data_IF_439001808120
#
_entry.id   IF_439001808120
#
_cell.length_a   1.000
_cell.length_b   1.000
_cell.length_c   1.000
_cell.angle_alpha   90.00
_cell.angle_beta   90.00
_cell.angle_gamma   90.00
#
_symmetry.space_group_name_H-M   'P 1'
#
loop_
_entity.id
_entity.type
_entity.pdbx_description
1 polymer ?
#
# COMPACT_ATOMS: atom_id res chain seq x y z
N UNK A 1 11.14 15.03 5.89
CA UNK A 1 11.34 15.35 4.37
C UNK A 1 11.94 13.81 3.47
N UNK A 2 11.34 14.20 2.31
CA UNK A 2 11.56 12.80 1.22
C UNK A 2 13.16 13.10 0.78
N UNK A 3 14.06 12.54 0.43
CA UNK A 3 14.74 12.92 -0.22
C UNK A 3 14.56 12.12 -1.85
N UNK A 4 15.38 12.98 -2.71
CA UNK A 4 15.27 12.15 -4.17
C UNK A 4 15.69 10.51 -4.11
N UNK A 5 16.86 10.23 -3.35
CA UNK A 5 17.42 9.20 -3.61
C UNK A 5 16.35 7.45 -3.27
N UNK A 6 15.02 7.84 -2.56
CA UNK A 6 14.04 7.24 -1.86
C UNK A 6 12.77 6.66 -2.84
N UNK A 7 13.38 7.85 -3.88
CA UNK A 7 12.04 7.66 -4.97
C UNK A 7 12.78 6.96 -6.44
N UNK A 8 11.72 6.04 -5.93
CA UNK A 8 12.31 4.96 -7.90
C UNK A 8 11.23 5.01 -8.39
N UNK A 9 11.83 5.45 -9.66
CA UNK A 9 10.40 5.35 -10.90
C UNK A 9 10.39 3.91 -11.64
N UNK A 10 8.76 4.02 -11.61
CA UNK A 10 8.20 2.67 -12.44
C UNK A 10 7.78 2.51 -13.25
N UNK A 11 7.32 0.74 -13.99
CA UNK A 11 6.49 0.88 -14.83
C UNK A 11 5.19 1.04 -14.88
N UNK A 12 4.60 2.36 -13.91
CA UNK A 12 3.67 2.26 -13.43
C UNK A 12 3.16 1.69 -12.33
N UNK A 13 2.38 1.50 -11.41
CA UNK A 13 1.84 1.78 -10.12
C UNK A 13 2.22 -0.17 -10.35
N UNK A 14 1.71 -1.22 -11.14
CA UNK A 14 2.33 -2.71 -11.14
C UNK A 14 3.49 -2.87 -10.86
N UNK A 15 4.37 -1.83 -11.71
CA UNK A 15 5.77 -2.62 -11.82
C UNK A 15 6.15 -1.79 -10.37
N UNK A 16 6.02 -0.74 -9.61
CA UNK A 16 5.96 -0.54 -8.16
C UNK A 16 5.64 -1.36 -7.15
N UNK A 17 4.39 -2.30 -7.30
CA UNK A 17 4.22 -3.34 -6.30
C UNK A 17 5.40 -4.51 -6.43
N UNK A 18 5.41 -4.79 -7.84
CA UNK A 18 6.16 -6.45 -8.31
C UNK A 18 7.28 -5.80 -7.53
N UNK A 19 8.17 -4.67 -7.93
CA UNK A 19 9.45 -4.51 -6.81
C UNK A 19 9.15 -4.29 -5.17
N UNK A 20 8.36 -4.02 -5.15
CA UNK A 20 8.31 -4.06 -3.68
C UNK A 20 8.19 -4.98 -3.04
N UNK A 21 6.91 -6.13 -3.53
CA UNK A 21 6.87 -7.58 -2.89
C UNK A 21 7.91 -8.18 -3.54
N UNK A 22 8.97 -7.87 -4.29
CA UNK A 22 10.42 -8.51 -4.82
C UNK A 22 11.57 -8.32 -3.45
N UNK A 23 11.36 -6.79 -3.55
CA UNK A 23 12.35 -6.32 -1.91
C UNK A 23 12.01 -6.79 -1.09
N UNK A 24 10.74 -6.98 -0.34
CA UNK A 24 10.74 -6.95 0.87
C UNK A 24 10.40 -8.10 1.60
N UNK A 25 9.62 -9.06 0.53
CA UNK A 25 8.84 -10.35 1.11
C UNK A 25 9.79 -11.47 0.67
N UNK A 26 10.02 -12.62 1.01
CA UNK A 26 10.31 -13.89 0.86
C UNK A 26 8.81 -14.54 0.70
N UNK A 27 9.22 -16.41 -0.34
CA UNK A 27 8.46 -16.94 -0.57
C UNK A 27 7.61 -17.79 1.01
N UNK A 28 6.71 -17.55 1.70
CA UNK A 28 5.89 -17.81 2.59
C UNK A 28 5.07 -16.81 3.23
N UNK A 29 6.22 -15.37 3.13
CA UNK A 29 5.38 -14.69 3.57
C UNK A 29 4.41 -14.26 3.70
N UNK A 30 3.54 -13.67 4.87
CA UNK A 30 2.12 -13.75 5.05
C UNK A 30 1.97 -11.90 4.94
N UNK A 31 1.27 -11.86 3.59
CA UNK A 31 0.49 -9.97 3.65
C UNK A 31 -1.25 -9.81 3.19
N UNK A 32 -1.10 -8.85 4.58
CA UNK A 32 -3.18 -8.65 4.85
C UNK A 32 -3.15 -7.56 3.94
N UNK A 33 -4.60 -7.65 3.42
CA UNK A 33 -5.32 -6.63 2.58
C UNK A 33 -6.36 -6.51 3.21
N UNK A 34 -6.81 -5.45 2.78
CA UNK A 34 -8.77 -4.93 3.19
C UNK A 34 -9.47 -5.40 2.07
N UNK A 35 -10.53 -6.71 2.45
CA UNK A 35 -11.26 -6.89 0.81
C UNK A 35 -12.59 -5.99 1.33
N UNK A 36 -13.24 -5.86 0.52
CA UNK A 36 -12.82 -5.78 -1.38
C UNK A 36 -11.63 -4.64 -1.35
N UNK A 37 -10.73 -5.30 -2.24
CA UNK A 37 -9.74 -4.68 -2.63
C UNK A 37 -8.98 -4.66 -4.44
N UNK A 38 -8.69 -3.80 -4.39
CA UNK A 38 -7.89 -4.09 -6.24
C UNK A 38 -7.61 -5.72 -5.92
N UNK A 39 -7.56 -6.15 -7.28
CA UNK A 39 -7.33 -7.51 -7.47
C UNK A 39 -6.11 -8.03 -7.86
N UNK A 40 -5.25 -7.08 -8.26
CA UNK A 40 -3.81 -7.59 -8.41
C UNK A 40 -3.24 -7.53 -7.53
N UNK A 41 -2.92 -6.71 -6.40
CA UNK A 41 -2.28 -7.27 -5.37
C UNK A 41 -2.09 -8.53 -4.62
N UNK A 42 -3.41 -9.06 -5.06
CA UNK A 42 -3.77 -10.38 -4.72
C UNK A 42 -2.79 -11.78 -5.24
N UNK A 43 -3.32 -11.36 -7.06
CA UNK A 43 -2.54 -11.65 -7.89
C UNK A 43 -0.95 -12.00 -8.34
N UNK A 44 -0.40 -10.69 -7.90
CA UNK A 44 1.14 -10.74 -8.07
C UNK A 44 1.99 -11.40 -6.73
N UNK A 45 1.12 -11.25 -5.05
CA UNK A 45 1.80 -11.91 -4.05
C UNK A 45 1.21 -12.99 -4.51
N UNK A 46 -0.10 -13.71 -5.07
CA UNK A 46 0.40 -14.92 -5.19
C UNK A 46 1.05 -16.07 -6.17
N UNK A 47 1.73 -15.03 -7.66
CA UNK A 47 2.57 -15.62 -8.40
C UNK A 47 4.38 -15.36 -7.51
N UNK A 48 4.09 -14.73 -7.01
CA UNK A 48 5.24 -14.73 -5.77
C UNK A 48 5.85 -16.20 -4.80
N UNK A 49 4.31 -16.80 -4.88
CA UNK A 49 4.48 -17.19 -3.32
C UNK A 49 3.78 -16.83 -2.02
N UNK A 50 3.57 -15.91 -2.12
CA UNK A 50 3.58 -14.88 -0.82
C UNK A 50 2.12 -15.01 -0.45
N UNK A 51 1.88 -15.82 0.56
CA UNK A 51 0.73 -15.72 1.27
C UNK A 51 -0.21 -14.27 1.93
N UNK A 52 -1.38 -14.39 0.96
CA UNK A 52 -2.45 -13.48 0.93
C UNK A 52 -3.36 -13.33 2.24
N UNK A 53 -3.55 -13.22 3.40
CA UNK A 53 -4.52 -12.82 4.61
C UNK A 53 -5.64 -11.76 3.99
N UNK A 54 -6.44 -12.15 3.95
CA UNK A 54 -7.82 -11.13 3.70
C UNK A 54 -8.86 -10.82 4.53
N UNK A 55 -8.38 -9.28 4.98
CA UNK A 55 -9.40 -9.11 5.85
C UNK A 55 -10.55 -8.79 5.79
N UNK A 56 -11.84 -9.08 6.00
CA UNK A 56 -13.13 -8.86 5.59
C UNK A 56 -13.98 -7.74 6.22
N UNK A 57 -14.61 -7.21 6.34
CA UNK A 57 -15.43 -5.77 6.49
C UNK A 57 -16.45 -6.85 7.37
N UNK A 58 -17.14 -6.54 8.58
CA UNK A 58 -17.60 -6.82 9.75
C UNK A 58 -19.33 -7.21 8.74
N UNK A 59 -19.93 -8.12 8.91
CA UNK A 59 -20.89 -8.71 7.89
C UNK A 59 -22.39 -7.83 7.92
N UNK A 60 -22.00 -6.54 8.94
CA UNK A 60 -23.45 -5.39 9.07
C UNK A 60 -22.87 -4.46 8.62
N UNK A 61 -21.64 -4.50 8.11
CA UNK A 61 -21.14 -3.11 7.42
C UNK A 61 -20.07 -3.14 6.28
N UNK A 62 -20.71 -4.55 5.12
CA UNK A 62 -20.22 -4.89 4.20
C UNK A 62 -19.00 -3.90 3.51
N UNK A 63 -19.77 -2.70 3.00
CA UNK A 63 -19.43 -1.63 2.37
C UNK A 63 -17.97 -0.87 2.99
N UNK A 64 -17.95 -1.18 4.32
CA UNK A 64 -16.52 -0.27 5.52
C UNK A 64 -15.64 -1.45 5.45
N UNK A 65 -14.40 -0.93 5.37
CA UNK A 65 -13.17 -1.64 5.60
C UNK A 65 -12.82 -0.93 7.58
N UNK A 66 -12.55 -2.00 8.41
CA UNK A 66 -12.30 -1.55 9.60
C UNK A 66 -11.13 -1.97 9.86
N UNK A 67 -9.89 -1.08 10.39
CA UNK A 67 -8.58 -1.28 10.06
C UNK A 67 -8.00 -1.78 11.23
N UNK A 68 -9.37 -1.98 12.15
CA UNK A 68 -8.57 -2.45 13.89
C UNK A 68 -8.97 -3.79 13.97
N UNK A 69 -9.16 -4.66 12.88
CA UNK A 69 -8.78 -6.05 11.94
C UNK A 69 -7.81 -6.10 12.19
N UNK A 70 -6.50 -5.84 12.03
CA UNK A 70 -4.93 -6.06 11.63
C UNK A 70 -4.82 -6.24 13.27
N UNK A 71 -4.86 -5.86 14.25
CA UNK A 71 -4.11 -6.31 15.31
C UNK A 71 -4.97 -7.90 15.74
N UNK A 72 -5.72 -8.20 14.87
CA UNK A 72 -6.01 -9.97 15.23
C UNK A 72 -5.18 -10.78 13.97
N UNK A 73 -4.14 -9.81 13.22
CA UNK A 73 -3.88 -11.06 12.39
C UNK A 73 -1.95 -11.11 12.68
N UNK A 74 -1.25 -12.27 12.61
CA UNK A 74 0.01 -12.13 12.59
C UNK A 74 0.52 -12.38 10.89
N UNK A 75 1.18 -10.88 10.62
CA UNK A 75 1.72 -10.86 8.89
C UNK A 75 3.03 -9.74 9.21
N UNK A 76 3.70 -10.44 8.08
CA UNK A 76 4.82 -9.57 7.57
C UNK A 76 4.70 -8.37 6.96
N UNK A 77 3.32 -8.11 6.07
CA UNK A 77 3.23 -6.72 5.47
C UNK A 77 1.64 -6.64 5.18
N UNK A 78 1.09 -5.17 5.26
CA UNK A 78 0.01 -4.76 5.07
C UNK A 78 0.05 -4.10 4.09
N UNK A 79 -1.33 -4.03 3.14
CA UNK A 79 -1.37 -3.15 1.88
C UNK A 79 -2.65 -2.54 1.93
N UNK A 80 -2.34 -1.54 1.91
CA UNK A 80 -3.68 -0.76 2.30
C UNK A 80 -4.23 0.38 0.78
N UNK A 81 -5.45 0.51 0.42
CA UNK A 81 -5.73 1.40 -0.60
C UNK A 81 -6.40 2.67 -0.40
N UNK A 82 -6.27 3.90 -0.34
CA UNK A 82 -6.30 5.16 0.05
C UNK A 82 -6.67 6.19 -0.74
N UNK A 83 -7.28 6.53 -1.57
CA UNK A 83 -8.64 6.01 -1.57
C UNK A 83 -8.91 4.65 -1.99
N UNK A 84 -9.59 3.71 -1.67
CA UNK A 84 -9.73 2.44 -1.70
C UNK A 84 -10.46 1.92 -3.23
N UNK A 85 -9.83 1.18 -3.80
CA UNK A 85 -10.60 0.70 -5.00
C UNK A 85 -11.08 -0.97 -4.80
N UNK A 86 -12.45 -0.78 -4.76
CA UNK A 86 -13.49 -0.68 -6.09
C UNK A 86 -14.44 0.67 -4.53
N UNK A 87 -14.50 0.52 -3.59
CA UNK A 87 -15.47 1.20 -2.49
C UNK A 87 -15.27 2.36 -3.12
N UNK A 88 -14.15 2.98 -3.44
CA UNK A 88 -14.10 4.30 -2.71
C UNK A 88 -13.82 5.12 -1.41
N UNK A 89 -14.09 4.30 -0.64
CA UNK A 89 -13.41 4.19 0.89
C UNK A 89 -12.64 5.07 1.06
N UNK A 90 -11.98 6.25 2.09
CA UNK A 90 -10.97 7.20 2.60
C UNK A 90 -10.70 6.74 4.42
N UNK A 91 -9.67 6.32 4.72
CA UNK A 91 -9.34 6.25 6.27
C UNK A 91 -9.20 7.76 7.14
N UNK A 92 -10.00 7.49 7.94
CA UNK A 92 -9.43 8.75 8.82
C UNK A 92 -8.96 8.72 9.84
N UNK A 93 -8.11 10.59 9.77
CA UNK A 93 -6.65 10.47 10.87
C UNK A 93 -6.41 9.33 11.41
N UNK A 94 -7.86 9.10 12.51
CA UNK A 94 -7.33 8.23 13.57
C UNK A 94 -6.84 6.77 13.03
N UNK A 95 -7.41 6.22 12.05
CA UNK A 95 -7.32 4.95 11.21
C UNK A 95 -5.81 5.29 11.06
N UNK A 96 -5.63 6.17 10.05
CA UNK A 96 -3.99 5.96 9.59
C UNK A 96 -3.31 6.04 10.92
N UNK A 97 -3.24 6.84 11.64
CA UNK A 97 -2.36 7.02 12.97
C UNK A 97 -2.29 5.62 13.33
N UNK A 98 -3.38 4.72 13.63
CA UNK A 98 -3.82 3.34 14.06
C UNK A 98 -2.86 2.36 13.43
N UNK A 99 -3.42 2.49 11.84
CA UNK A 99 -2.30 1.71 11.02
C UNK A 99 -1.20 2.12 11.07
N UNK A 100 -0.45 2.83 10.76
CA UNK A 100 1.16 3.31 10.99
C UNK A 100 1.43 2.75 12.29
N UNK A 101 1.23 3.32 13.37
CA UNK A 101 1.62 3.13 14.68
C UNK A 101 2.09 1.49 15.42
N UNK A 102 0.67 0.82 14.74
CA UNK A 102 0.64 -1.06 14.62
C UNK A 102 1.72 -1.45 14.05
N UNK A 103 1.85 -1.22 12.75
CA UNK A 103 2.73 -1.72 11.75
C UNK A 103 4.17 -1.67 12.33
N UNK A 104 4.56 -0.38 12.64
CA UNK A 104 5.97 -0.02 13.35
C UNK A 104 6.11 -0.57 14.77
N UNK A 105 4.75 -1.10 15.54
CA UNK A 105 5.44 -1.59 16.85
C UNK A 105 5.59 -3.21 16.41
N UNK A 106 4.74 -3.54 15.63
CA UNK A 106 4.77 -5.08 15.31
C UNK A 106 5.80 -5.24 14.28
N UNK A 107 6.54 -4.30 13.47
CA UNK A 107 7.59 -4.60 12.54
C UNK A 107 7.03 -5.14 11.04
N UNK A 108 5.42 -4.64 10.94
CA UNK A 108 4.73 -4.77 9.64
C UNK A 108 5.10 -4.39 8.71
N UNK A 109 5.51 -4.62 7.31
CA UNK A 109 5.94 -3.26 6.08
C UNK A 109 4.51 -2.95 5.88
N UNK A 110 4.84 -1.67 6.25
CA UNK A 110 3.42 -1.17 5.73
C UNK A 110 3.57 -0.49 3.91
N UNK A 111 2.59 -0.63 2.96
CA UNK A 111 2.64 -0.43 1.95
C UNK A 111 0.75 0.40 1.72
N UNK A 112 0.82 1.13 0.82
CA UNK A 112 0.35 2.61 1.12
C UNK A 112 -0.11 2.52 -0.34
N UNK A 113 -1.23 2.08 -1.13
CA UNK A 113 -1.68 2.65 -2.19
C UNK A 113 -2.32 4.08 -2.58
N UNK A 114 -1.55 5.10 -2.79
CA UNK A 114 -2.32 6.21 -3.04
C UNK A 114 -2.60 7.00 -4.86
N UNK A 115 -2.83 5.99 -5.41
CA UNK A 115 -2.95 6.21 -6.85
C UNK A 115 -3.94 6.70 -6.86
N UNK A 116 -4.98 7.16 -6.16
CA UNK A 116 -6.33 7.88 -6.51
C UNK A 116 -6.24 9.36 -5.44
N UNK A 117 -5.10 9.85 -4.85
CA UNK A 117 -4.87 10.90 -4.37
C UNK A 117 -5.19 11.84 -5.36
N UNK A 118 -6.16 13.10 -5.03
CA UNK A 118 -6.10 14.25 -6.02
C UNK A 118 -7.63 14.46 -6.37
N UNK A 119 -7.93 13.19 -6.79
CA UNK A 119 -9.43 13.32 -7.55
C UNK A 119 -10.45 12.59 -6.62
N UNK A 120 -10.33 12.66 -5.20
CA UNK A 120 -11.33 12.65 -3.97
C UNK A 120 -12.45 14.17 -4.32
N UNK A 121 -13.90 13.44 -3.75
CA UNK A 121 -14.94 14.64 -3.88
C UNK A 121 -14.50 15.11 -2.39
N UNK A 122 -14.53 16.40 -1.75
CA UNK A 122 -14.91 16.60 -0.73
C UNK A 122 -13.15 16.77 0.25
N UNK A 123 -13.03 15.65 1.13
CA UNK A 123 -11.70 16.36 1.87
C UNK A 123 -10.76 15.30 1.32
N UNK A 124 -9.62 15.77 1.18
CA UNK A 124 -8.49 14.64 0.37
C UNK A 124 -8.03 14.01 1.35
N UNK A 125 -7.79 12.96 0.53
CA UNK A 125 -7.01 11.83 1.36
C UNK A 125 -5.68 12.31 1.95
N UNK A 126 -5.02 11.63 3.27
CA UNK A 126 -3.91 11.88 3.65
C UNK A 126 -3.09 10.84 2.91
N UNK A 127 -1.63 11.34 2.98
CA UNK A 127 -0.77 10.43 2.64
C UNK A 127 0.16 9.63 3.76
N UNK A 128 0.43 8.54 3.63
CA UNK A 128 0.68 7.76 4.69
C UNK A 128 2.09 8.45 5.07
N UNK A 129 3.06 8.80 4.57
CA UNK A 129 4.18 9.95 4.74
C UNK A 129 3.60 11.42 5.80
N UNK A 130 2.55 11.68 6.10
CA UNK A 130 2.37 12.11 6.88
C UNK A 130 2.33 12.11 8.56
N UNK A 131 2.53 10.52 8.52
CA UNK A 131 2.83 9.59 10.28
C UNK A 131 3.58 9.24 10.46
N UNK A 132 4.77 9.18 9.05
CA UNK A 132 6.24 8.51 9.30
C UNK A 132 7.03 8.43 8.05
N UNK A 133 7.97 7.71 8.29
CA UNK A 133 8.59 7.63 7.08
C UNK A 133 9.16 6.14 7.42
N UNK A 134 8.23 4.91 7.93
CA UNK A 134 8.42 3.33 7.53
C UNK A 134 7.14 3.26 6.72
N UNK A 135 6.34 3.58 5.98
CA UNK A 135 5.53 3.28 5.26
C UNK A 135 5.92 3.12 3.78
N UNK A 136 5.76 2.45 2.90
CA UNK A 136 6.04 2.44 1.21
C UNK A 136 4.97 2.99 0.98
N UNK A 137 4.88 3.84 0.07
CA UNK A 137 4.13 4.76 -0.67
C UNK A 137 3.90 4.44 -2.41
N UNK A 138 2.80 4.12 -2.87
CA UNK A 138 2.75 3.95 -4.27
C UNK A 138 2.22 4.71 -5.14
N UNK A 139 2.56 5.54 -6.08
CA UNK A 139 1.80 6.09 -6.55
C UNK A 139 1.68 6.18 -8.45
N UNK A 140 1.17 6.72 -9.14
CA UNK A 140 1.29 6.96 -10.47
C UNK A 140 0.67 7.90 -11.76
N UNK A 141 1.22 8.01 -12.93
CA UNK A 141 0.87 9.39 -13.21
C UNK A 141 -0.53 8.73 -14.09
N UNK A 142 -1.26 7.75 -14.01
CA UNK A 142 -1.99 6.81 -14.75
C UNK A 142 -3.41 7.25 -14.70
N UNK A 143 -3.63 8.24 -13.40
CA UNK A 143 -4.55 8.71 -12.81
C UNK A 143 -5.40 10.21 -12.51
N UNK A 144 -5.04 10.94 -11.74
CA UNK A 144 -5.09 12.34 -11.54
C UNK A 144 -3.98 13.08 -12.40
N UNK A 145 -3.05 12.60 -12.95
CA UNK A 145 -2.55 12.94 -14.48
C UNK A 145 -3.03 12.42 -15.57
N UNK A 146 -3.71 11.47 -15.76
CA UNK A 146 -4.75 11.12 -16.96
C UNK A 146 -3.74 11.05 -17.96
N UNK A 147 -2.69 9.41 -17.38
CA UNK A 147 -2.03 9.73 -18.49
C UNK A 147 -1.30 8.30 -18.42
N UNK A 148 -2.59 7.04 -18.49
CA UNK A 148 -2.77 6.05 -18.28
C UNK A 148 -1.42 4.47 -19.09
N UNK A 149 -1.25 5.40 -20.21
CA UNK A 149 -0.78 4.86 -21.78
C UNK A 149 0.65 4.71 -21.24
N UNK A 150 1.30 5.72 -20.72
CA UNK A 150 2.76 6.62 -20.40
C UNK A 150 3.27 5.29 -19.36
N UNK A 151 2.76 4.62 -18.48
CA UNK A 151 3.59 3.42 -17.79
C UNK A 151 4.18 4.04 -16.76
N UNK A 152 4.08 5.25 -16.31
CA UNK A 152 4.97 6.02 -15.30
C UNK A 152 3.95 5.55 -14.00
N UNK A 153 4.57 5.81 -12.61
CA UNK A 153 4.49 5.66 -11.16
C UNK A 153 5.83 5.25 -10.32
N UNK A 154 5.73 5.35 -9.20
CA UNK A 154 6.87 5.51 -8.05
C UNK A 154 6.40 4.92 -7.10
N UNK A 155 7.49 4.27 -6.48
CA UNK A 155 7.63 4.10 -5.43
C UNK A 155 8.13 4.96 -4.42
N UNK A 156 7.88 5.31 -3.11
CA UNK A 156 9.11 5.83 -2.06
C UNK A 156 8.73 4.76 -1.02
N UNK A 157 9.96 5.05 -0.78
CA UNK A 157 10.24 4.06 0.25
C UNK A 157 11.35 4.48 1.57
N UNK A 158 11.22 3.40 2.91
CA UNK A 158 12.08 3.73 3.64
C UNK A 158 13.23 3.46 3.67
N UNK A 159 14.17 4.32 3.78
CA UNK A 159 15.39 4.22 3.58
C UNK A 159 16.29 3.10 4.03
N UNK A 160 15.79 2.34 5.00
CA UNK A 160 16.32 1.22 5.49
C UNK A 160 16.31 -0.18 4.39
N UNK A 161 15.55 0.14 3.46
CA UNK A 161 15.30 -0.48 1.99
C UNK A 161 15.66 -0.21 0.88
N UNK A 162 16.01 0.77 1.01
CA UNK A 162 16.92 1.25 -0.63
C UNK A 162 17.93 0.51 -1.29
N UNK A 163 18.66 0.17 -0.73
CA UNK A 163 19.77 -1.29 -0.66
C UNK A 163 18.83 -2.54 -1.92
N UNK A 164 17.97 -2.70 -1.02
CA UNK A 164 17.32 -4.59 -1.66
C UNK A 164 16.50 -3.76 -2.63
N UNK A 165 15.85 -2.32 -2.94
CA UNK A 165 15.33 -1.91 -4.08
C UNK A 165 16.33 -1.71 -5.07
N UNK A 166 17.32 -1.30 -4.95
CA UNK A 166 18.73 -0.87 -6.22
C UNK A 166 19.22 -2.23 -6.34
N UNK A 167 19.25 -3.25 -6.09
CA UNK A 167 19.69 -4.52 -6.02
C UNK A 167 18.55 -5.19 -7.82
N UNK A 168 17.02 -5.09 -7.25
CA UNK A 168 16.20 -4.89 -8.24
C UNK A 168 15.68 -4.25 -9.19
N UNK A 169 16.22 -3.38 -9.48
CA UNK A 169 15.68 -1.86 -9.61
C UNK A 169 16.61 -1.66 -11.25
#
# INVERSE_FOLDING_TARGET
>A
KIDSDQIFITTGSSGAFLLTFLSCFDKGSRVAIFSPVYPAYRNILKSLNIDVVEIFPDKNEIDKINPFLISKQKVDGLIISNPNNPNGQTFTNNELTFIYEHCKKNKVILISDEIYHGIEYGERAKSMLNYGNNAIVINSFSKFFCMPGWRLGWAIIPRELKENYLKLS
#
